data_IF_911701185757
#
_entry.id   IF_911701185757
#
_cell.length_a   1.000
_cell.length_b   1.000
_cell.length_c   1.000
_cell.angle_alpha   90.00
_cell.angle_beta   90.00
_cell.angle_gamma   90.00
#
_symmetry.space_group_name_H-M   'P 1'
#
loop_
_entity.id
_entity.type
_entity.pdbx_description
1 polymer ?
#
# COMPACT_ATOMS: atom_id res chain seq x y z
N UNK A 1 -47.58 -13.95 -29.38
CA UNK A 1 -45.69 -14.75 -30.00
C UNK A 1 -44.98 -14.13 -29.21
N UNK A 2 -43.82 -13.70 -28.54
CA UNK A 2 -42.26 -13.55 -28.21
C UNK A 2 -42.05 -12.82 -29.63
N UNK A 3 -41.42 -11.29 -29.07
CA UNK A 3 -40.26 -11.00 -29.80
C UNK A 3 -39.35 -10.09 -28.21
N UNK A 4 -38.60 -10.97 -28.08
CA UNK A 4 -37.83 -10.39 -26.77
C UNK A 4 -36.20 -9.73 -27.58
N UNK A 5 -36.12 -8.39 -27.18
CA UNK A 5 -34.98 -7.86 -27.71
C UNK A 5 -34.47 -7.99 -26.84
N UNK A 6 -33.45 -9.14 -27.28
CA UNK A 6 -32.17 -9.48 -26.86
C UNK A 6 -31.19 -8.50 -27.04
N UNK A 7 -31.03 -7.50 -25.77
CA UNK A 7 -30.43 -6.51 -25.46
C UNK A 7 -28.82 -6.61 -24.93
N UNK A 8 -28.18 -7.05 -26.35
CA UNK A 8 -26.63 -6.71 -26.43
C UNK A 8 -25.79 -6.12 -25.35
N UNK A 9 -25.61 -6.40 -24.01
CA UNK A 9 -25.06 -6.29 -23.19
C UNK A 9 -23.94 -6.56 -24.04
N UNK A 10 -23.02 -5.74 -24.29
CA UNK A 10 -21.72 -5.99 -25.24
C UNK A 10 -21.17 -5.94 -23.84
N UNK A 11 -20.85 -7.24 -23.56
CA UNK A 11 -19.70 -7.72 -22.50
C UNK A 11 -18.63 -6.17 -23.00
N UNK A 12 -17.87 -5.43 -22.13
CA UNK A 12 -16.84 -4.42 -22.68
C UNK A 12 -15.96 -6.18 -22.50
N UNK A 13 -14.98 -6.11 -23.13
CA UNK A 13 -13.17 -6.46 -22.90
C UNK A 13 -13.29 -6.47 -21.44
N UNK A 14 -13.13 -7.95 -21.62
CA UNK A 14 -12.24 -8.07 -19.81
C UNK A 14 -10.33 -7.53 -20.45
N UNK A 15 -10.58 -6.01 -20.17
CA UNK A 15 -9.29 -5.90 -20.33
C UNK A 15 -8.44 -6.47 -19.69
N UNK A 16 -7.12 -7.49 -20.68
CA UNK A 16 -6.16 -8.00 -20.03
C UNK A 16 -5.44 -7.50 -18.81
N UNK A 17 -5.31 -8.43 -17.32
CA UNK A 17 -5.34 -7.82 -16.79
C UNK A 17 -3.48 -7.17 -16.14
N UNK A 18 -3.00 -6.35 -16.85
CA UNK A 18 -1.67 -5.60 -17.35
C UNK A 18 -1.31 -5.34 -16.04
N UNK A 19 -0.60 -6.06 -15.20
CA UNK A 19 -0.29 -5.92 -13.52
C UNK A 19 0.69 -4.99 -13.90
N UNK A 20 1.52 -4.60 -15.30
CA UNK A 20 2.50 -3.50 -15.04
C UNK A 20 1.56 -2.10 -15.38
N UNK A 21 0.62 -2.45 -16.21
CA UNK A 21 -0.14 -1.35 -16.35
C UNK A 21 -1.19 -0.69 -14.84
N UNK A 22 -1.58 -1.90 -14.18
CA UNK A 22 -2.02 -1.82 -12.69
C UNK A 22 -1.20 -0.73 -12.15
N UNK A 23 -0.02 -1.41 -11.96
CA UNK A 23 1.52 -0.78 -10.80
C UNK A 23 1.67 0.87 -11.39
N UNK A 24 1.81 0.82 -12.74
CA UNK A 24 1.89 2.57 -13.40
C UNK A 24 1.04 3.03 -12.85
N UNK A 25 0.04 2.82 -13.26
CA UNK A 25 -1.65 3.96 -12.86
C UNK A 25 -1.68 4.05 -11.57
N UNK A 26 -1.28 3.21 -10.78
CA UNK A 26 -1.52 3.70 -9.31
C UNK A 26 -0.14 4.59 -8.73
N UNK A 27 0.82 3.95 -8.90
CA UNK A 27 1.96 4.76 -8.65
C UNK A 27 1.71 6.34 -9.25
N UNK A 28 0.92 6.62 -10.44
CA UNK A 28 0.66 7.74 -11.23
C UNK A 28 -0.60 8.53 -10.66
N UNK A 29 -1.00 7.79 -9.39
CA UNK A 29 -2.19 8.56 -8.58
C UNK A 29 -3.41 8.20 -9.40
N UNK A 30 -3.51 7.43 -10.66
CA UNK A 30 -4.57 7.25 -11.44
C UNK A 30 -5.61 6.36 -10.93
N UNK A 31 -6.90 7.25 -10.04
CA UNK A 31 -7.90 6.66 -9.19
C UNK A 31 -8.88 5.56 -10.18
N UNK A 32 -9.00 5.89 -11.23
CA UNK A 32 -9.91 4.87 -11.91
C UNK A 32 -9.71 3.49 -11.93
N UNK A 33 -7.94 2.69 -11.33
CA UNK A 33 -7.68 1.38 -11.94
C UNK A 33 -8.62 1.19 -10.47
N UNK A 34 -8.78 1.80 -9.44
CA UNK A 34 -9.63 0.71 -8.32
C UNK A 34 -11.15 0.61 -8.36
N UNK A 35 -11.50 1.31 -9.14
CA UNK A 35 -12.91 0.83 -9.78
C UNK A 35 -12.69 -0.21 -11.06
N UNK A 36 -11.90 -0.91 -12.15
CA UNK A 36 -11.71 -1.68 -12.39
C UNK A 36 -11.20 -3.09 -11.95
N UNK A 37 -10.20 -3.07 -10.76
CA UNK A 37 -9.99 -3.97 -9.70
C UNK A 37 -11.26 -4.73 -9.10
N UNK A 38 -12.20 -3.98 -8.78
CA UNK A 38 -12.94 -4.17 -7.72
C UNK A 38 -13.71 -5.50 -8.47
N UNK A 39 -13.92 -6.50 -7.53
CA UNK A 39 -14.13 -8.41 -7.10
C UNK A 39 -13.45 -8.95 -8.30
N UNK A 40 -11.80 -8.76 -8.43
CA UNK A 40 -10.82 -9.43 -9.04
C UNK A 40 -10.64 -10.21 -7.80
N UNK A 41 -10.17 -11.62 -7.60
CA UNK A 41 -9.38 -12.37 -6.80
C UNK A 41 -7.90 -12.72 -6.82
N UNK A 42 -7.68 -12.64 -8.07
CA UNK A 42 -6.42 -12.50 -8.75
C UNK A 42 -5.67 -10.97 -8.21
N UNK A 43 -6.42 -9.89 -8.18
CA UNK A 43 -5.88 -8.95 -7.65
C UNK A 43 -5.38 -8.89 -6.09
N UNK A 44 -6.03 -9.74 -5.36
CA UNK A 44 -5.79 -9.42 -3.88
C UNK A 44 -4.50 -10.32 -3.71
N UNK A 45 -4.29 -11.35 -4.51
CA UNK A 45 -2.75 -12.08 -4.71
C UNK A 45 -1.61 -11.18 -5.48
N UNK A 46 -1.73 -10.38 -6.05
CA UNK A 46 -1.06 -9.29 -6.60
C UNK A 46 -0.94 -7.92 -5.52
N UNK A 47 -1.92 -7.92 -4.63
CA UNK A 47 -1.72 -6.99 -3.89
C UNK A 47 -1.10 -7.34 -2.44
N UNK A 48 -1.16 -8.68 -2.31
CA UNK A 48 0.08 -9.26 -1.33
C UNK A 48 1.36 -9.48 -1.22
N UNK A 49 1.65 -9.72 -2.85
CA UNK A 49 3.01 -9.84 -3.21
C UNK A 49 3.53 -8.44 -3.57
N UNK A 50 2.85 -7.10 -3.71
CA UNK A 50 3.53 -6.27 -3.94
C UNK A 50 3.63 -5.41 -2.43
N UNK A 51 3.07 -5.92 -1.52
CA UNK A 51 2.85 -5.55 0.10
C UNK A 51 4.07 -6.28 0.23
N UNK A 52 4.35 -8.07 0.02
CA UNK A 52 6.02 -8.06 0.62
C UNK A 52 7.03 -8.09 0.15
N UNK A 53 6.78 -7.16 -1.40
CA UNK A 53 8.41 -6.73 -1.99
C UNK A 53 8.48 -5.59 -1.51
N UNK A 54 7.65 -5.04 -1.18
CA UNK A 54 7.85 -3.74 -0.30
C UNK A 54 7.94 -3.71 0.58
N UNK A 55 7.95 -4.56 1.97
CA UNK A 55 8.36 -5.22 3.32
C UNK A 55 9.68 -5.41 3.16
N UNK A 56 10.24 -6.35 1.89
CA UNK A 56 11.74 -6.98 1.56
C UNK A 56 12.52 -5.26 1.28
N UNK A 57 11.83 -5.05 0.38
CA UNK A 57 12.25 -3.27 0.25
C UNK A 57 12.98 -2.18 1.59
N UNK A 58 11.86 -2.62 2.20
CA UNK A 58 11.88 -1.91 3.30
C UNK A 58 12.93 -2.04 4.34
N UNK A 59 13.60 -3.19 4.75
CA UNK A 59 13.79 -3.96 5.44
C UNK A 59 15.36 -3.79 4.77
N UNK A 60 15.58 -4.25 3.74
CA UNK A 60 16.88 -3.72 3.03
C UNK A 60 17.44 -1.93 2.72
N UNK A 61 16.24 -1.50 2.78
CA UNK A 61 16.80 0.16 2.39
C UNK A 61 17.01 0.50 3.92
N UNK A 62 16.65 -0.09 4.65
CA UNK A 62 17.06 0.28 6.20
C UNK A 62 17.90 -0.37 6.84
N UNK A 63 19.14 -1.21 6.18
CA UNK A 63 20.17 -1.93 6.43
C UNK A 63 21.32 -1.48 6.85
N UNK A 64 21.34 0.06 6.04
CA UNK A 64 22.21 1.18 6.73
C UNK A 64 21.81 1.86 7.74
N UNK A 65 21.18 1.35 8.55
CA UNK A 65 20.83 1.80 10.16
C UNK A 65 20.60 1.16 11.00
N UNK A 66 22.52 1.10 11.74
CA UNK A 66 22.84 0.33 12.46
C UNK A 66 20.82 0.06 14.30
N UNK A 67 20.96 -0.91 14.37
CA UNK A 67 19.83 -1.50 15.09
C UNK A 67 20.63 -0.48 16.55
N UNK A 68 20.64 0.35 17.30
CA UNK A 68 21.26 1.00 17.59
C UNK A 68 20.49 0.91 19.56
N UNK A 69 19.67 -0.51 19.41
CA UNK A 69 19.24 -1.18 20.63
C UNK A 69 21.15 -1.89 20.81
N UNK A 70 21.02 -1.72 22.45
CA UNK A 70 22.17 -2.71 22.97
C UNK A 70 21.37 -3.69 23.16
N UNK A 71 21.09 -4.97 22.29
CA UNK A 71 21.16 -6.35 22.08
C UNK A 71 21.72 -7.05 23.61
N UNK A 72 20.43 -7.42 24.44
CA UNK A 72 21.32 -8.08 25.59
C UNK A 72 21.98 -10.08 24.87
N UNK A 73 23.19 -10.51 25.16
CA UNK A 73 23.81 -10.98 24.47
C UNK A 73 22.84 -12.69 23.89
N UNK A 74 21.67 -12.55 24.93
CA UNK A 74 20.78 -13.90 24.82
C UNK A 74 19.77 -13.53 23.68
N UNK A 75 19.69 -12.30 23.11
CA UNK A 75 19.29 -11.58 22.05
C UNK A 75 19.77 -11.21 20.99
N UNK A 76 21.29 -12.04 20.40
CA UNK A 76 21.99 -11.50 19.51
C UNK A 76 21.53 -11.77 18.51
N UNK A 77 21.07 -13.22 18.35
CA UNK A 77 20.06 -13.91 16.67
C UNK A 77 18.74 -12.26 16.70
N UNK A 78 18.51 -11.57 17.51
CA UNK A 78 17.59 -10.29 17.12
C UNK A 78 18.40 -9.01 16.33
N UNK A 79 19.68 -9.32 16.32
CA UNK A 79 20.69 -8.32 15.88
C UNK A 79 20.73 -8.95 14.08
N UNK A 80 20.66 -10.04 14.12
CA UNK A 80 20.77 -10.73 12.58
C UNK A 80 20.31 -9.97 11.87
N UNK A 81 20.57 -9.29 10.24
CA UNK A 81 19.89 -8.35 9.55
C UNK A 81 19.31 -9.44 8.37
N UNK A 82 19.18 -10.60 8.76
CA UNK A 82 17.59 -11.81 8.82
C UNK A 82 16.69 -11.56 9.05
N UNK A 83 17.13 -11.58 10.43
CA UNK A 83 16.21 -11.17 11.48
C UNK A 83 15.09 -10.03 11.32
N UNK A 84 16.05 -8.90 11.12
CA UNK A 84 15.60 -7.44 11.16
C UNK A 84 14.55 -7.07 9.80
N UNK A 85 15.33 -8.47 8.77
CA UNK A 85 14.73 -7.87 7.51
C UNK A 85 13.06 -8.36 7.72
N UNK A 86 13.08 -10.19 8.11
CA UNK A 86 11.70 -10.42 8.48
C UNK A 86 10.42 -9.65 9.10
N UNK A 87 11.37 -8.60 10.84
CA UNK A 87 10.32 -8.20 11.64
C UNK A 87 9.68 -7.56 10.63
N UNK A 88 10.80 -6.35 10.00
CA UNK A 88 10.57 -5.08 9.08
C UNK A 88 9.30 -5.37 8.18
N UNK A 89 9.41 -6.65 7.48
CA UNK A 89 8.48 -7.13 6.68
C UNK A 89 7.22 -7.71 7.32
N UNK A 90 6.95 -8.21 8.35
CA UNK A 90 5.70 -8.74 9.50
C UNK A 90 5.10 -7.02 9.53
N UNK A 91 5.59 -6.07 10.30
CA UNK A 91 5.58 -4.81 10.48
C UNK A 91 4.29 -4.41 9.15
N UNK A 92 5.24 -4.48 7.94
CA UNK A 92 4.72 -3.98 6.88
C UNK A 92 3.32 -4.44 6.18
N UNK A 93 3.09 -5.85 6.25
CA UNK A 93 2.20 -6.41 5.93
C UNK A 93 0.52 -6.44 7.48
N UNK A 94 1.36 -6.31 8.49
CA UNK A 94 0.61 -6.22 9.94
C UNK A 94 0.18 -4.26 9.16
N UNK A 95 0.81 -3.54 8.61
CA UNK A 95 0.44 -2.25 8.69
C UNK A 95 -0.36 -2.37 7.78
N UNK A 96 -0.54 -2.60 6.85
CA UNK A 96 -1.53 -3.20 5.64
C UNK A 96 -3.12 -3.78 5.94
N UNK A 97 -2.65 -4.68 6.85
CA UNK A 97 -3.96 -5.38 7.35
C UNK A 97 -4.74 -4.44 8.01
N UNK A 98 -4.23 -3.89 9.11
CA UNK A 98 -4.64 -2.68 9.76
C UNK A 98 -5.28 -1.49 9.35
N UNK A 99 -4.56 -1.24 8.32
CA UNK A 99 -5.09 0.22 7.27
C UNK A 99 -6.55 -0.26 6.66
N UNK A 100 -6.40 -1.79 5.90
CA UNK A 100 -7.41 -2.11 5.05
C UNK A 100 -8.32 -2.33 6.00
N UNK A 101 -8.85 -2.58 7.58
CA UNK A 101 -9.34 -2.93 8.46
C UNK A 101 -10.17 -1.17 9.14
N UNK A 102 -9.10 -0.37 9.38
CA UNK A 102 -9.15 0.81 9.55
C UNK A 102 -10.56 1.84 8.68
N UNK A 103 -9.49 1.77 7.68
CA UNK A 103 -10.45 2.34 6.09
C UNK A 103 -11.52 1.53 6.02
N UNK A 104 -11.66 0.27 6.15
CA UNK A 104 -13.02 -0.70 5.72
C UNK A 104 -13.96 0.33 6.82
N UNK A 105 -13.48 -0.11 8.59
CA UNK A 105 -14.77 0.63 9.58
C UNK A 105 -15.11 1.96 9.57
N UNK A 106 -14.44 3.41 9.06
CA UNK A 106 -13.74 4.22 8.91
C UNK A 106 -14.52 4.72 7.73
N UNK A 107 -14.64 4.32 6.42
CA UNK A 107 -15.18 4.29 5.54
C UNK A 107 -17.25 3.94 5.41
N UNK A 108 -17.26 2.86 5.82
CA UNK A 108 -18.42 1.97 6.22
C UNK A 108 -19.72 2.25 7.00
N UNK A 109 -18.71 2.93 8.21
CA UNK A 109 -19.62 3.08 9.41
C UNK A 109 -19.54 4.75 9.81
N UNK A 110 -18.62 5.32 9.33
CA UNK A 110 -18.65 6.90 9.59
C UNK A 110 -19.18 7.65 8.20
N UNK A 111 -18.87 6.81 6.91
CA UNK A 111 -19.17 7.81 6.09
C UNK A 111 -20.20 7.11 4.97
N UNK A 112 -20.67 5.92 5.36
CA UNK A 112 -21.52 5.37 4.08
C UNK A 112 -20.57 4.92 2.69
N UNK A 113 -19.63 4.33 3.00
CA UNK A 113 -19.08 4.06 1.79
C UNK A 113 -19.34 2.82 1.14
N UNK A 114 -19.30 2.61 -0.04
CA UNK A 114 -19.87 1.13 -0.55
C UNK A 114 -19.10 0.09 -1.17
N UNK A 115 -17.53 0.23 -0.61
CA UNK A 115 -16.81 -0.61 -0.92
C UNK A 115 -16.85 -1.93 0.43
N UNK A 116 -16.55 -3.08 -0.19
CA UNK A 116 -16.15 -4.20 0.58
C UNK A 116 -15.04 -4.30 1.44
N UNK A 117 -14.68 -4.79 2.25
CA UNK A 117 -13.46 -5.09 2.97
C UNK A 117 -11.99 -5.82 2.29
N UNK A 118 -12.73 -6.54 1.54
CA UNK A 118 -11.76 -7.34 0.28
C UNK A 118 -11.44 -6.46 -0.23
N UNK A 119 -12.02 -5.86 -0.92
CA UNK A 119 -12.06 -4.32 -1.94
C UNK A 119 -10.92 -3.38 -1.53
N UNK A 120 -11.09 -3.45 0.54
CA UNK A 120 -10.54 -1.91 0.37
C UNK A 120 -8.67 -3.02 0.57
N UNK A 121 -8.63 -4.20 1.01
CA UNK A 121 -7.29 -4.97 1.29
C UNK A 121 -6.89 -5.07 -0.31
N UNK A 122 -7.57 -5.27 -1.39
CA UNK A 122 -6.60 -4.96 -2.90
C UNK A 122 -6.26 -3.96 -3.44
N UNK A 123 -7.17 -2.49 -2.93
CA UNK A 123 -7.14 -1.27 -3.09
C UNK A 123 -6.27 -0.74 -2.57
N UNK A 124 -5.79 -0.93 -1.06
CA UNK A 124 -4.54 -0.58 -0.51
C UNK A 124 -3.31 -1.33 -0.60
N UNK A 125 -3.07 -2.51 -1.29
CA UNK A 125 -2.05 -3.14 -0.93
C UNK A 125 -1.47 -3.34 -2.48
N UNK A 126 -2.73 -2.31 -3.47
CA UNK A 126 -1.59 -1.98 -4.62
C UNK A 126 -1.44 -0.50 -4.52
N UNK A 127 -1.53 -0.17 -3.70
CA UNK A 127 -1.38 1.21 -2.90
C UNK A 127 0.37 1.31 -2.47
N UNK A 128 0.61 -0.11 -1.91
CA UNK A 128 1.96 -0.01 -1.29
C UNK A 128 2.69 -0.41 -3.21
N UNK A 129 2.61 0.06 -4.11
CA UNK A 129 3.41 -0.17 -5.81
C UNK A 129 4.53 0.83 -5.36
N UNK A 130 4.36 2.14 -5.20
CA UNK A 130 5.66 3.32 -5.05
C UNK A 130 6.80 2.15 -3.82
N UNK A 131 6.59 1.75 -3.17
CA UNK A 131 7.30 1.08 -1.65
C UNK A 131 8.62 0.50 -2.69
N UNK A 132 8.54 0.29 -3.78
CA UNK A 132 9.51 -0.56 -4.75
C UNK A 132 11.08 0.39 -4.31
N UNK A 133 10.52 1.80 -4.43
CA UNK A 133 11.72 2.98 -4.03
C UNK A 133 12.69 2.43 -2.71
N UNK A 134 11.85 1.49 -1.57
CA UNK A 134 12.66 1.26 -0.61
C UNK A 134 14.18 0.69 -1.02
N UNK A 135 14.23 -0.21 -1.56
CA UNK A 135 15.17 -0.70 -2.54
C UNK A 135 16.44 -0.09 -2.72
N UNK A 136 16.10 1.79 -3.01
CA UNK A 136 16.88 2.62 -3.31
C UNK A 136 17.72 3.39 -1.78
N UNK A 137 17.16 2.99 -0.67
CA UNK A 137 17.77 3.29 0.47
C UNK A 137 19.08 3.04 0.91
N UNK A 138 19.76 2.24 -0.03
CA UNK A 138 21.05 2.30 -0.55
C UNK A 138 22.03 3.13 -1.00
N UNK A 139 21.49 3.69 -1.32
CA UNK A 139 22.30 4.70 -2.50
C UNK A 139 23.06 6.12 -1.58
N UNK A 140 24.35 5.69 -1.24
CA UNK A 140 25.38 6.49 -0.19
C UNK A 140 25.64 7.87 -1.12
N UNK A 141 24.94 8.49 -1.95
CA UNK A 141 25.43 9.63 -2.66
C UNK A 141 25.24 11.16 -1.66
N UNK A 142 26.03 11.74 -1.22
CA UNK A 142 25.72 12.90 -0.46
C UNK A 142 24.86 13.75 -1.30
N UNK A 143 23.74 14.52 -0.26
CA UNK A 143 22.56 15.59 -0.75
C UNK A 143 22.78 16.84 0.05
N UNK A 144 22.02 17.55 -0.34
CA UNK A 144 22.22 19.04 0.26
C UNK A 144 22.20 18.63 2.20
N UNK A 145 20.94 18.04 2.48
CA UNK A 145 20.44 17.88 3.79
C UNK A 145 21.28 16.36 4.52
N UNK A 146 21.24 15.21 3.61
CA UNK A 146 21.52 13.98 4.03
C UNK A 146 21.94 13.42 2.70
N UNK A 147 21.62 11.95 2.83
CA UNK A 147 21.59 11.14 1.61
C UNK A 147 20.73 10.83 0.43
N UNK A 148 21.39 10.46 -1.08
CA UNK A 148 19.98 10.01 -1.67
C UNK A 148 19.06 9.46 -1.52
N UNK A 149 19.48 8.31 -0.73
CA UNK A 149 18.63 7.58 -0.04
C UNK A 149 17.89 7.53 0.64
N UNK A 150 17.77 8.26 2.04
CA UNK A 150 17.20 8.75 2.68
C UNK A 150 16.03 9.81 2.32
N UNK A 151 16.19 10.42 0.95
CA UNK A 151 15.16 11.51 0.13
C UNK A 151 14.68 10.40 -0.07
N UNK A 152 14.96 9.37 -0.82
CA UNK A 152 14.53 8.33 -1.75
C UNK A 152 13.15 7.48 -0.71
N UNK A 153 13.76 7.34 0.33
CA UNK A 153 12.73 6.65 1.24
C UNK A 153 12.07 7.40 2.09
N UNK A 154 11.83 8.81 2.22
CA UNK A 154 11.30 9.71 2.94
C UNK A 154 10.01 9.79 1.41
N UNK A 155 11.00 10.05 0.66
CA UNK A 155 9.56 10.24 -0.77
C UNK A 155 8.28 8.81 -0.82
N UNK A 156 9.07 7.76 -1.04
CA UNK A 156 8.69 6.44 -1.06
C UNK A 156 7.35 6.50 -0.24
N UNK A 157 7.95 6.94 1.55
CA UNK A 157 6.65 6.81 2.47
C UNK A 157 5.32 7.42 2.33
N UNK A 158 6.17 8.82 2.09
CA UNK A 158 4.94 9.99 0.90
C UNK A 158 4.40 9.27 0.07
N UNK A 159 4.37 8.78 -0.78
CA UNK A 159 4.37 8.12 -2.01
C UNK A 159 3.04 7.22 -2.16
N UNK A 160 3.39 6.34 -0.82
CA UNK A 160 3.01 5.12 -0.54
C UNK A 160 1.38 5.57 0.05
N UNK A 161 1.89 6.44 1.05
CA UNK A 161 0.27 7.06 1.83
C UNK A 161 -0.53 7.83 0.64
N UNK A 162 -0.18 8.80 -0.32
CA UNK A 162 -0.98 9.35 -1.07
C UNK A 162 -1.63 8.65 -1.99
N UNK A 163 -1.18 7.64 -2.46
CA UNK A 163 -1.66 6.60 -3.00
C UNK A 163 -2.61 5.88 -2.63
N UNK A 164 -2.42 5.29 -1.36
CA UNK A 164 -3.38 4.43 -0.54
C UNK A 164 -4.50 5.15 0.63
N UNK A 165 -4.53 6.63 0.17
CA UNK A 165 -5.82 7.55 0.40
C UNK A 165 -6.24 7.72 -0.52
N UNK A 166 -5.91 7.87 -1.84
CA UNK A 166 -6.36 7.69 -3.17
C UNK A 166 -7.08 6.73 -3.33
N UNK A 167 -6.42 5.77 -2.82
CA UNK A 167 -7.18 4.21 -2.86
C UNK A 167 -8.82 3.96 -2.52
N UNK A 168 -8.28 4.38 -0.68
CA UNK A 168 -9.82 4.54 0.52
C UNK A 168 -10.40 5.04 -0.29
N UNK A 169 -10.40 6.53 -0.98
CA UNK A 169 -11.67 7.18 -2.07
C UNK A 169 -12.33 6.62 -2.38
N UNK A 170 -11.14 6.08 -3.65
CA UNK A 170 -11.98 5.30 -5.28
C UNK A 170 -12.32 4.07 -4.68
N UNK A 171 -12.23 2.83 -3.73
CA UNK A 171 -12.66 2.23 -3.30
C UNK A 171 -13.80 2.20 -2.54
N UNK A 172 -13.95 3.44 -1.70
CA UNK A 172 -15.41 3.73 -0.64
C UNK A 172 -16.07 4.37 -1.97
N UNK A 173 -16.20 4.77 -3.39
CA UNK A 173 -16.73 5.39 -4.24
C UNK A 173 -16.97 6.98 -3.89
N UNK A 174 -16.40 7.47 -3.27
CA UNK A 174 -16.49 8.95 -2.57
C UNK A 174 -16.09 9.68 -4.19
N UNK A 175 -17.10 10.54 -4.34
CA UNK A 175 -16.43 11.70 -5.77
C UNK A 175 -16.01 12.93 -5.50
N UNK A 176 -16.79 13.26 -4.31
CA UNK A 176 -16.18 14.77 -3.61
C UNK A 176 -14.90 14.29 -2.69
N UNK A 177 -14.28 15.59 -2.37
CA UNK A 177 -13.30 16.20 -1.87
C UNK A 177 -12.64 15.39 -0.55
N UNK A 178 -13.83 15.77 0.40
CA UNK A 178 -14.03 15.27 1.55
C UNK A 178 -13.91 13.63 1.49
N UNK A 179 -14.09 12.99 0.42
CA UNK A 179 -13.68 11.28 0.75
C UNK A 179 -12.21 11.17 0.89
N UNK A 180 -11.54 12.41 1.13
CA UNK A 180 -10.23 11.44 1.16
C UNK A 180 -10.09 11.63 2.91
N UNK A 181 -10.89 12.25 3.37
CA UNK A 181 -10.91 12.51 5.12
C UNK A 181 -10.85 11.28 5.76
N UNK A 182 -11.58 9.99 5.28
CA UNK A 182 -11.45 8.77 6.19
C UNK A 182 -9.89 8.18 5.34
N UNK A 183 -9.41 8.25 4.80
CA UNK A 183 -8.31 8.04 4.01
C UNK A 183 -6.91 8.93 4.64
N UNK A 184 -6.86 9.64 4.92
CA UNK A 184 -6.05 10.59 5.56
C UNK A 184 -6.02 10.14 7.30
N UNK A 185 -6.90 9.66 7.66
CA UNK A 185 -7.53 9.95 9.23
C UNK A 185 -6.80 8.54 9.31
N UNK A 186 -7.11 7.50 8.73
CA UNK A 186 -6.89 6.19 8.71
C UNK A 186 -5.25 6.17 8.92
N UNK A 187 -4.92 6.43 7.44
CA UNK A 187 -3.04 6.79 7.14
C UNK A 187 -2.43 6.97 7.96
N UNK A 188 -2.64 8.51 8.48
CA UNK A 188 -1.87 8.81 10.28
C UNK A 188 -1.77 7.79 10.69
N UNK A 189 -2.85 7.34 11.42
CA UNK A 189 -2.99 6.50 12.35
C UNK A 189 -2.06 5.33 11.78
N UNK A 190 -2.12 4.55 10.53
CA UNK A 190 -1.29 3.81 10.48
C UNK A 190 0.19 3.82 9.67
N UNK A 191 0.24 5.26 9.69
CA UNK A 191 1.54 5.72 9.69
C UNK A 191 2.74 5.77 10.40
N UNK A 192 1.71 6.36 11.87
CA UNK A 192 2.37 6.20 13.31
C UNK A 192 2.84 4.78 13.56
N UNK A 193 1.73 3.88 13.44
CA UNK A 193 2.13 2.68 14.11
C UNK A 193 3.20 1.83 13.02
N UNK A 194 3.56 3.01 12.12
CA UNK A 194 4.76 1.63 11.32
C UNK A 194 5.96 2.72 10.95
N UNK A 195 5.91 3.74 10.44
CA UNK A 195 6.81 4.59 10.94
C UNK A 195 7.83 4.80 11.83
N UNK A 196 7.13 5.19 13.08
CA UNK A 196 7.45 5.48 14.19
C UNK A 196 7.47 4.46 15.31
N UNK A 197 6.69 3.08 15.08
CA UNK A 197 6.69 1.56 16.13
C UNK A 197 7.62 0.96 15.78
N UNK A 198 7.81 0.53 14.49
CA UNK A 198 8.48 -0.22 13.80
C UNK A 198 10.00 0.28 13.16
N UNK A 199 11.12 0.41 13.79
CA UNK A 199 12.18 0.54 13.64
C UNK A 199 13.16 -0.18 12.28
#
# INVERSE_FOLDING_TARGET
MKRSKQNNRQKEPQEQLNITSIVLRTAFLDGSIYKSITGQPKILLLAFILVCITGIGFGYGLNNQPFDATTPDVLSFMGDERFAIVTRMGAIILSWNIWAILAWLSTKWAFKGKGSIIDMFRSIGIAYAPGILFFGGQIGVPALNGTWGEGLLMFAKLWVFAVGVQAVKETAGFRKMYGYIPGILTGIICWFLFFVVVP
#
